data_IF_996979287788
#
_entry.id   IF_996979287788
#
_cell.length_a   1.000
_cell.length_b   1.000
_cell.length_c   1.000
_cell.angle_alpha   90.00
_cell.angle_beta   90.00
_cell.angle_gamma   90.00
#
_symmetry.space_group_name_H-M   'P 1'
#
loop_
_entity.id
_entity.type
_entity.pdbx_description
1 polymer ?
#
# COMPACT_ATOMS: atom_id res chain seq x y z
N UNK A 1 -12.04 9.96 -6.50
CA UNK A 1 -10.35 10.49 -6.39
C UNK A 1 -9.96 9.32 -6.95
N UNK A 2 -9.33 9.63 -8.44
CA UNK A 2 -8.62 8.34 -8.91
C UNK A 2 -7.30 7.49 -8.39
N UNK A 3 -6.85 6.66 -7.93
CA UNK A 3 -5.03 5.89 -7.73
C UNK A 3 -5.01 5.61 -8.94
N UNK A 4 -3.87 5.70 -9.78
CA UNK A 4 -3.13 5.61 -10.65
C UNK A 4 -1.76 5.14 -10.23
N UNK A 5 -1.96 3.38 -10.34
CA UNK A 5 -0.37 2.38 -9.90
C UNK A 5 0.00 2.61 -11.23
N UNK A 6 1.65 2.72 -10.96
CA UNK A 6 2.48 2.70 -12.23
C UNK A 6 3.72 2.06 -12.31
N UNK A 7 4.20 1.32 -13.33
CA UNK A 7 5.40 0.63 -13.23
C UNK A 7 6.24 2.19 -13.63
N UNK A 8 7.91 1.17 -13.45
CA UNK A 8 9.15 2.01 -14.01
C UNK A 8 9.27 2.88 -15.26
N UNK A 9 8.25 2.17 -16.16
CA UNK A 9 8.29 2.84 -17.34
C UNK A 9 7.05 3.89 -17.65
N UNK A 10 6.69 4.55 -16.34
CA UNK A 10 5.71 5.24 -16.17
C UNK A 10 4.42 4.96 -16.74
N UNK A 11 4.03 3.98 -17.21
CA UNK A 11 2.52 2.90 -17.24
C UNK A 11 1.78 3.20 -16.85
N UNK A 12 0.79 3.42 -16.55
CA UNK A 12 -0.47 2.67 -15.32
C UNK A 12 -0.84 1.15 -16.40
N UNK A 13 -0.29 0.69 -14.35
CA UNK A 13 -0.94 -0.84 -14.75
C UNK A 13 -2.14 -1.39 -13.93
N UNK A 14 -1.92 -0.29 -13.09
CA UNK A 14 -4.21 -0.49 -12.45
C UNK A 14 -4.27 1.08 -12.29
N UNK A 15 -5.92 0.64 -12.52
CA UNK A 15 -6.31 2.08 -11.48
C UNK A 15 -8.02 1.60 -10.90
N UNK A 16 -8.27 2.81 -10.40
CA UNK A 16 -9.58 2.31 -9.47
C UNK A 16 -9.82 3.94 -8.84
N UNK A 17 -10.83 4.37 -8.20
CA UNK A 17 -11.40 4.93 -7.66
C UNK A 17 -12.05 5.00 -5.72
N UNK A 18 -11.38 5.93 -5.14
CA UNK A 18 -11.80 5.63 -3.93
C UNK A 18 -12.47 7.37 -3.18
N UNK A 19 -12.95 7.03 -2.26
CA UNK A 19 -13.77 8.05 -1.09
C UNK A 19 -12.58 9.04 -0.63
N UNK A 20 -12.41 9.99 -0.78
CA UNK A 20 -11.20 10.83 0.05
C UNK A 20 -11.89 10.71 1.85
N UNK A 21 -11.53 10.87 2.84
CA UNK A 21 -11.38 10.78 3.84
C UNK A 21 -10.92 11.87 4.64
N UNK A 22 -9.49 12.14 4.30
CA UNK A 22 -8.95 13.20 4.96
C UNK A 22 -7.73 13.42 4.05
N UNK A 23 -7.04 14.56 4.18
CA UNK A 23 -6.29 14.84 3.37
C UNK A 23 -5.24 16.30 4.13
N UNK A 24 -4.06 15.83 4.25
CA UNK A 24 -3.23 17.29 4.90
C UNK A 24 -1.63 17.91 4.02
N UNK A 25 -0.83 17.83 4.32
CA UNK A 25 0.26 19.06 3.48
C UNK A 25 0.80 17.83 2.65
N UNK A 26 1.34 16.22 3.19
CA UNK A 26 2.34 15.56 2.91
C UNK A 26 1.11 14.18 2.74
N UNK A 27 0.01 13.49 3.27
CA UNK A 27 -0.39 12.84 2.86
C UNK A 27 -2.02 12.67 2.92
N UNK A 28 -2.25 12.04 2.29
CA UNK A 28 -4.38 11.69 1.71
C UNK A 28 -4.86 10.08 1.90
N UNK A 29 -5.93 10.15 2.87
CA UNK A 29 -6.59 8.82 3.24
C UNK A 29 -7.55 8.59 2.39
N UNK A 30 -8.02 7.50 1.71
CA UNK A 30 -9.21 7.39 1.00
C UNK A 30 -9.56 6.09 1.43
N UNK A 31 -10.92 5.62 1.16
CA UNK A 31 -11.67 4.13 1.10
C UNK A 31 -11.74 3.73 -0.37
N UNK A 32 -11.37 2.49 -0.15
CA UNK A 32 -12.00 1.84 -1.34
C UNK A 32 -12.43 0.50 -1.10
N UNK A 33 -13.01 -0.12 -2.37
CA UNK A 33 -13.86 -1.25 -1.71
C UNK A 33 -12.49 -2.35 -2.54
N UNK A 34 -12.55 -3.36 -2.20
CA UNK A 34 -11.97 -4.75 -2.94
C UNK A 34 -12.47 -4.85 -3.81
N UNK A 35 -12.46 -4.84 -5.44
CA UNK A 35 -13.25 -5.12 -6.59
C UNK A 35 -12.91 -6.81 -7.43
N UNK A 36 -12.02 -7.56 -6.77
CA UNK A 36 -12.46 -8.61 -7.08
C UNK A 36 -12.38 -9.89 -6.38
N UNK A 37 -12.79 -11.01 -7.36
CA UNK A 37 -13.43 -11.82 -6.36
C UNK A 37 -12.75 -12.23 -5.41
N UNK A 38 -13.49 -13.11 -4.42
CA UNK A 38 -12.93 -13.85 -3.12
C UNK A 38 -11.33 -14.29 -3.70
N UNK A 39 -10.02 -13.88 -2.60
CA UNK A 39 -8.53 -14.53 -2.95
C UNK A 39 -8.11 -14.94 -1.60
N UNK A 40 -7.78 -16.08 -1.78
CA UNK A 40 -6.77 -16.52 -0.09
C UNK A 40 -5.27 -15.39 -0.68
N UNK A 41 -5.24 -14.92 0.35
CA UNK A 41 -4.35 -14.42 0.69
C UNK A 41 -3.19 -14.18 2.14
N UNK A 42 -1.91 -14.91 2.25
CA UNK A 42 -1.60 -14.94 3.75
C UNK A 42 -2.58 -15.85 4.42
N UNK A 43 -2.96 -15.12 5.62
CA UNK A 43 -3.47 -16.06 6.74
C UNK A 43 -4.43 -15.23 6.35
N UNK A 44 -5.03 -14.47 5.54
CA UNK A 44 -6.72 -13.76 5.36
C UNK A 44 -7.33 -14.54 4.03
N UNK A 45 -8.16 -14.17 4.07
CA UNK A 45 -9.12 -14.02 2.16
C UNK A 45 -10.02 -12.53 2.16
N UNK A 46 -9.31 -12.25 1.30
CA UNK A 46 -9.79 -11.03 0.36
C UNK A 46 -10.49 -11.27 -0.10
N UNK A 47 -12.07 -10.41 0.13
CA UNK A 47 -13.72 -10.65 -0.13
C UNK A 47 -13.65 -9.27 -1.33
N UNK A 48 -14.51 -9.13 -2.05
CA UNK A 48 -15.41 -8.66 -2.84
C UNK A 48 -15.48 -7.80 -1.78
N UNK A 49 -15.63 -6.20 -1.84
CA UNK A 49 -15.98 -5.42 -1.23
C UNK A 49 -15.47 -5.20 0.47
N UNK A 50 -14.49 -5.80 0.65
CA UNK A 50 -13.78 -5.55 1.77
C UNK A 50 -13.28 -3.85 1.95
N UNK A 51 -13.46 -3.54 2.97
CA UNK A 51 -13.09 -1.95 2.69
C UNK A 51 -11.38 -2.02 3.38
N UNK A 52 -10.77 -0.80 2.55
CA UNK A 52 -9.42 -0.79 2.04
C UNK A 52 -9.06 0.80 2.50
N UNK A 53 -9.16 0.71 3.80
CA UNK A 53 -8.76 2.10 4.38
C UNK A 53 -7.13 2.57 3.72
N UNK A 54 -6.88 3.52 2.91
CA UNK A 54 -5.60 3.49 1.85
C UNK A 54 -4.86 4.81 2.18
N UNK A 55 -3.67 4.93 2.97
CA UNK A 55 -3.03 6.23 3.03
C UNK A 55 -1.52 6.38 2.20
N UNK A 56 -1.74 7.61 1.37
CA UNK A 56 -0.80 7.75 0.72
C UNK A 56 0.03 8.86 0.64
N UNK A 57 1.60 9.13 1.20
CA UNK A 57 2.32 9.85 1.14
C UNK A 57 2.92 10.09 0.45
N UNK A 58 3.56 12.29 0.35
CA UNK A 58 3.74 12.76 -1.13
C UNK A 58 5.43 12.49 -0.39
N UNK A 59 6.09 12.48 0.58
CA UNK A 59 7.18 12.53 1.09
C UNK A 59 7.69 10.94 1.97
N UNK A 60 7.41 9.99 1.19
CA UNK A 60 7.61 8.63 1.93
C UNK A 60 7.60 7.89 0.74
N UNK A 61 8.65 6.55 0.94
CA UNK A 61 9.01 5.84 -0.13
C UNK A 61 7.56 4.78 0.15
N UNK A 62 6.26 4.69 0.82
CA UNK A 62 5.74 3.58 0.79
C UNK A 62 3.94 4.05 0.99
N UNK A 63 3.28 3.57 1.13
CA UNK A 63 1.59 3.41 1.12
C UNK A 63 1.38 2.59 2.17
N UNK A 64 -0.26 2.82 3.00
CA UNK A 64 -0.42 1.70 4.02
C UNK A 64 -1.59 1.68 3.43
N UNK A 65 -2.39 0.73 3.32
CA UNK A 65 -3.84 0.12 3.52
C UNK A 65 -4.30 -0.75 4.50
N UNK A 66 -5.11 -0.11 5.60
CA UNK A 66 -5.67 -0.89 6.24
C UNK A 66 -6.73 -1.71 5.59
N UNK A 67 -7.12 -3.15 6.05
CA UNK A 67 -7.67 -3.78 5.31
C UNK A 67 -8.95 -4.12 6.81
N UNK A 68 -10.32 -4.17 6.36
CA UNK A 68 -11.61 -4.68 6.87
C UNK A 68 -12.43 -5.57 6.55
N UNK A 69 -12.82 -6.48 7.09
CA UNK A 69 -13.76 -7.08 6.22
C UNK A 69 -15.17 -6.81 6.49
N UNK A 70 -15.50 -6.99 5.10
CA UNK A 70 -17.18 -6.63 4.59
C UNK A 70 -18.28 -7.02 5.44
N UNK A 71 -18.28 -8.20 5.58
CA UNK A 71 -19.18 -8.57 7.01
C UNK A 71 -19.56 -7.99 8.24
N UNK A 72 -18.23 -7.98 8.84
CA UNK A 72 -18.46 -7.58 10.54
C UNK A 72 -17.19 -6.65 10.71
N UNK A 73 -16.73 -5.85 9.38
CA UNK A 73 -15.96 -4.95 9.98
C UNK A 73 -14.36 -5.21 10.69
N UNK A 74 -14.12 -6.26 10.83
CA UNK A 74 -13.01 -6.75 11.50
C UNK A 74 -11.85 -6.30 11.01
N UNK A 75 -10.60 -5.94 11.51
CA UNK A 75 -9.44 -5.67 10.61
C UNK A 75 -8.37 -6.78 10.52
N UNK A 76 -8.45 -7.08 9.43
CA UNK A 76 -7.39 -7.73 8.85
C UNK A 76 -6.28 -8.05 8.27
N UNK A 77 -5.14 -6.69 8.96
CA UNK A 77 -4.13 -6.63 8.26
C UNK A 77 -3.90 -5.33 7.38
N UNK A 78 -2.79 -4.81 7.73
CA UNK A 78 -1.83 -3.99 6.76
C UNK A 78 -1.13 -4.47 5.41
N UNK A 79 -1.44 -3.94 4.16
CA UNK A 79 -0.69 -4.70 2.85
C UNK A 79 -0.36 -2.70 2.62
N UNK A 80 0.85 -3.05 2.56
CA UNK A 80 1.65 -1.87 2.15
C UNK A 80 2.82 -2.46 1.05
N UNK A 81 2.76 -1.09 -0.30
CA UNK A 81 3.53 -1.03 -0.98
C UNK A 81 5.19 -0.50 -1.10
N UNK A 82 5.58 -0.84 -1.43
CA UNK A 82 6.94 0.20 -1.44
C UNK A 82 7.11 1.05 -2.72
N UNK A 83 7.28 2.05 -2.91
CA UNK A 83 6.98 2.87 -4.61
C UNK A 83 7.74 3.99 -4.04
N UNK A 84 7.86 5.07 -4.79
CA UNK A 84 8.33 6.27 -4.84
C UNK A 84 7.12 6.86 -4.20
N UNK A 85 7.27 8.21 -3.61
CA UNK A 85 6.17 9.21 -3.33
C UNK A 85 5.61 9.65 -3.96
N UNK A 86 4.25 9.03 -3.38
CA UNK A 86 3.21 10.27 -4.40
C UNK A 86 2.65 10.99 -5.02
N UNK A 87 2.70 11.02 -6.09
CA UNK A 87 2.29 12.56 -6.86
C UNK A 87 0.62 12.86 -6.20
N UNK A 88 0.62 13.65 -5.50
CA UNK A 88 -0.94 13.92 -4.90
C UNK A 88 -1.93 15.01 -5.60
N UNK A 89 -2.46 14.94 -6.57
CA UNK A 89 -3.50 16.24 -6.98
C UNK A 89 -5.06 16.45 -7.15
N UNK A 90 -5.47 17.45 -7.18
CA UNK A 90 -7.02 17.58 -7.11
C UNK A 90 -7.84 16.83 -6.91
N UNK A 91 -8.00 15.41 -8.66
CA UNK A 91 -8.56 14.61 -9.01
C UNK A 91 -7.71 13.55 -9.28
N UNK A 92 -6.76 13.08 -8.91
CA UNK A 92 -5.89 11.90 -8.55
C UNK A 92 -4.46 11.61 -7.84
N UNK A 93 -4.31 10.82 -7.50
CA UNK A 93 -2.99 9.97 -6.72
C UNK A 93 -2.86 8.85 -7.83
N UNK A 94 -1.01 9.54 -7.94
CA UNK A 94 -0.04 8.32 -8.49
C UNK A 94 0.81 8.06 -7.81
N UNK A 95 1.22 6.87 -7.80
CA UNK A 95 2.87 6.47 -7.56
C UNK A 95 3.47 5.46 -8.49
N UNK A 96 4.68 5.48 -8.36
CA UNK A 96 5.63 3.88 -9.21
C UNK A 96 5.80 2.95 -8.35
N UNK A 97 5.31 1.78 -8.41
CA UNK A 97 5.76 0.15 -7.72
C UNK A 97 6.80 -0.05 -8.06
N UNK A 98 8.00 -0.67 -7.01
CA UNK A 98 8.76 -0.64 -6.78
C UNK A 98 8.99 -1.97 -6.33
N UNK A 99 7.91 -3.25 -6.85
CA UNK A 99 7.88 -4.30 -6.63
C UNK A 99 7.59 -4.88 -5.07
N UNK A 100 8.50 -4.66 -3.92
CA UNK A 100 8.75 -4.75 -2.68
C UNK A 100 7.00 -4.35 -1.63
N UNK A 101 6.72 -5.78 -0.90
CA UNK A 101 5.44 -5.12 -0.60
C UNK A 101 5.36 -5.75 1.17
N UNK A 102 4.88 -5.05 2.23
CA UNK A 102 4.67 -5.76 3.63
C UNK A 102 3.71 -5.89 3.74
N UNK A 103 3.45 -7.03 4.24
CA UNK A 103 2.08 -7.51 4.67
C UNK A 103 2.41 -7.60 6.52
N UNK A 104 1.60 -6.89 7.47
CA UNK A 104 1.48 -6.94 8.69
C UNK A 104 0.48 -7.52 8.77
N UNK A 105 0.37 -8.99 9.80
CA UNK A 105 -1.04 -9.32 10.13
C UNK A 105 -1.55 -8.40 11.42
N UNK A 106 -2.82 -9.00 11.80
CA UNK A 106 -3.69 -8.04 12.82
C UNK A 106 -2.94 -8.39 14.20
N UNK A 107 -2.08 -9.36 14.44
CA UNK A 107 -1.40 -9.91 15.33
C UNK A 107 0.08 -9.11 15.13
N UNK A 108 0.46 -8.47 14.23
CA UNK A 108 1.71 -7.63 14.19
C UNK A 108 2.85 -8.45 13.66
N UNK A 109 2.61 -9.50 13.18
CA UNK A 109 3.53 -9.79 12.52
C UNK A 109 4.01 -9.67 11.04
N UNK A 110 5.03 -9.20 11.21
CA UNK A 110 5.85 -8.47 9.76
C UNK A 110 5.93 -9.65 8.51
N UNK A 111 5.59 -10.04 7.28
CA UNK A 111 6.20 -10.13 6.09
C UNK A 111 6.21 -9.65 4.99
N UNK A 112 7.57 -9.91 4.75
CA UNK A 112 8.26 -8.98 3.13
C UNK A 112 8.33 -9.77 2.30
N UNK A 113 7.19 -9.34 1.13
CA UNK A 113 6.67 -10.02 -0.21
C UNK A 113 7.70 -9.42 -1.26
N UNK A 114 8.12 -10.67 -2.03
CA UNK A 114 8.08 -10.06 -3.51
C UNK A 114 9.35 -9.48 -3.61
N UNK A 115 10.82 -9.82 -3.05
CA UNK A 115 12.18 -9.64 -3.04
C UNK A 115 12.53 -10.38 -4.14
N UNK A 116 12.31 -11.62 -4.57
CA UNK A 116 12.53 -11.53 -5.87
C UNK A 116 12.58 -10.78 -7.36
N UNK A 117 10.93 -9.97 -7.44
CA UNK A 117 10.66 -9.50 -8.06
C UNK A 117 11.21 -7.76 -8.29
N UNK A 118 11.94 -7.80 -6.86
CA UNK A 118 12.65 -6.01 -6.86
C UNK A 118 14.11 -6.59 -7.86
N UNK A 119 14.56 -7.59 -7.36
CA UNK A 119 15.74 -7.95 -7.77
C UNK A 119 15.60 -8.37 -9.33
N UNK A 120 14.68 -8.32 -10.27
CA UNK A 120 13.78 -8.44 -11.57
C UNK A 120 14.00 -7.34 -12.21
N UNK A 121 13.55 -6.36 -10.90
CA UNK A 121 13.63 -5.10 -11.73
C UNK A 121 15.42 -4.14 -12.23
N UNK A 122 16.38 -4.68 -11.50
CA UNK A 122 17.25 -4.42 -11.79
C UNK A 122 17.62 -2.85 -11.54
N UNK A 123 17.50 -2.51 -10.50
CA UNK A 123 17.96 -0.73 -10.57
C UNK A 123 19.08 -0.63 -10.26
N UNK A 124 19.03 0.41 -10.07
CA UNK A 124 20.70 0.82 -9.91
C UNK A 124 20.54 0.57 -8.13
N UNK A 125 22.06 1.16 -7.60
CA UNK A 125 22.43 1.23 -6.30
C UNK A 125 21.57 1.77 -5.50
N UNK A 126 21.50 3.30 -5.92
CA UNK A 126 20.60 4.21 -5.23
C UNK A 126 19.71 4.27 -4.93
N UNK A 127 18.58 3.94 -6.11
CA UNK A 127 17.29 3.63 -6.18
C UNK A 127 16.92 2.16 -4.91
N UNK A 128 17.66 1.28 -5.59
CA UNK A 128 17.66 0.08 -4.72
C UNK A 128 17.69 0.06 -3.16
N UNK A 129 18.65 1.07 -2.40
CA UNK A 129 18.79 1.84 -1.50
C UNK A 129 17.94 2.80 -0.75
N UNK A 130 16.89 3.25 -1.39
CA UNK A 130 15.97 4.06 -1.39
C UNK A 130 14.52 2.70 -0.85
N UNK A 131 14.60 2.36 -1.37
CA UNK A 131 13.40 0.89 -1.52
C UNK A 131 13.68 0.58 -0.13
N UNK A 132 14.89 -0.05 -0.19
CA UNK A 132 15.20 -0.93 1.48
C UNK A 132 15.07 0.19 2.58
N UNK A 133 15.22 1.89 2.38
CA UNK A 133 15.59 2.72 3.65
C UNK A 133 13.83 2.79 4.03
N UNK A 134 12.99 2.67 2.82
CA UNK A 134 11.77 3.02 2.97
C UNK A 134 10.78 1.81 3.88
N UNK A 135 11.36 0.37 2.86
CA UNK A 135 10.97 -0.70 4.14
C UNK A 135 11.44 -0.64 5.20
N UNK A 136 12.50 -0.48 5.86
CA UNK A 136 12.94 0.29 7.43
C UNK A 136 11.79 1.20 7.73
N UNK A 137 11.87 2.04 7.52
CA UNK A 137 11.06 3.13 7.97
C UNK A 137 9.84 2.61 8.18
N UNK A 138 8.61 1.83 7.31
CA UNK A 138 7.74 1.23 7.32
C UNK A 138 7.50 0.40 8.12
N UNK A 139 8.50 -0.04 8.58
CA UNK A 139 8.94 -1.58 9.41
C UNK A 139 8.77 -1.09 11.08
N UNK A 140 9.72 0.34 11.30
CA UNK A 140 9.16 0.55 12.14
C UNK A 140 8.34 1.68 12.78
N UNK A 141 8.04 2.33 11.66
CA UNK A 141 6.68 2.93 12.12
C UNK A 141 4.91 1.96 12.29
N UNK A 142 4.97 0.73 11.64
CA UNK A 142 4.08 -0.02 11.68
C UNK A 142 4.04 -0.67 13.45
N UNK A 143 5.40 -0.63 13.51
CA UNK A 143 5.62 -1.63 15.06
C UNK A 143 4.94 -0.43 16.25
N UNK A 144 4.76 0.96 15.63
CA UNK A 144 4.50 1.83 16.91
C UNK A 144 3.07 2.11 16.76
N UNK A 145 2.57 1.30 15.58
CA UNK A 145 1.00 1.25 15.85
C UNK A 145 0.29 0.41 16.59
N UNK A 146 -0.95 0.65 16.83
CA UNK A 146 -1.87 -0.66 17.08
C UNK A 146 -2.71 -0.75 16.81
N UNK A 147 -3.01 -1.99 16.78
CA UNK A 147 -4.48 -2.42 15.46
C UNK A 147 -5.27 -1.46 15.77
N UNK A 148 -6.23 -1.66 15.01
CA UNK A 148 -7.38 -1.13 15.30
C UNK A 148 -8.37 -1.86 15.79
N UNK A 149 -9.63 -2.02 16.55
CA UNK A 149 -10.42 -3.12 16.74
C UNK A 149 -11.59 -3.32 15.51
#
# INVERSE_FOLDING_TARGET
MKVLKKNLADEVTWQYEGIVLSRDENAITLVALFNRDDLPFMDIVLKRNDRFVETFYSDRWYNIFEIYDRDDDHFKGWYCNIGNPAIIEDDFISYIDLALDLWVSADGTQTVLDEDELEELNLDDELKQKVYDGLKELQIFLKTKNPPN
#
